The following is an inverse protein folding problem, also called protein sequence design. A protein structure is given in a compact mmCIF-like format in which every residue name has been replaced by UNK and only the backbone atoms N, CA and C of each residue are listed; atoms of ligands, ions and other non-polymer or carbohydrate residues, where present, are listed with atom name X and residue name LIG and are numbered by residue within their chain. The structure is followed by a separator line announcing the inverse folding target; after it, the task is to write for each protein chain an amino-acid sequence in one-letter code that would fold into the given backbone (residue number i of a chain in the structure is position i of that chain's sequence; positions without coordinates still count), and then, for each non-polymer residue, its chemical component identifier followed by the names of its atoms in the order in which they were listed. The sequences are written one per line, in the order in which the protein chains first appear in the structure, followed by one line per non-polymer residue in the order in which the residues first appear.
data_IF_837031132263
#
_entry.id   IF_837031132263
#
_cell.length_a   1.000
_cell.length_b   1.000
_cell.length_c   1.000
_cell.angle_alpha   90.00
_cell.angle_beta   90.00
_cell.angle_gamma   90.00
#
_symmetry.space_group_name_H-M   'P 1'
#
loop_
_entity.id
_entity.type
_entity.pdbx_description
1 polymer ?
#
# COMPACT_ATOMS: atom_id res chain seq x y z
N UNK A 1 2.52 60.99 -20.70
CA UNK A 1 1.69 59.98 -20.92
C UNK A 1 2.58 58.61 -20.16
N UNK A 2 1.86 58.09 -19.25
CA UNK A 2 2.81 56.83 -18.59
C UNK A 2 2.78 55.26 -19.37
N UNK A 3 4.04 54.68 -19.56
CA UNK A 3 4.26 53.65 -20.77
C UNK A 3 3.61 52.29 -19.86
N UNK A 4 2.69 51.42 -20.10
CA UNK A 4 2.28 49.96 -19.13
C UNK A 4 3.53 49.74 -18.75
N UNK A 5 4.56 49.54 -19.22
CA UNK A 5 5.92 49.02 -18.46
C UNK A 5 6.46 49.97 -17.18
N UNK A 6 6.59 51.13 -17.08
CA UNK A 6 6.13 51.71 -15.80
C UNK A 6 5.41 50.84 -14.76
N UNK A 7 4.05 50.84 -15.34
CA UNK A 7 3.12 50.55 -13.80
C UNK A 7 3.25 48.71 -13.56
N UNK A 8 3.83 48.54 -14.42
CA UNK A 8 4.11 46.58 -13.97
C UNK A 8 5.54 47.12 -13.00
N UNK A 9 6.36 48.09 -13.24
CA UNK A 9 7.43 47.98 -12.63
C UNK A 9 6.86 48.44 -10.55
N UNK A 10 6.38 49.14 -10.98
CA UNK A 10 5.36 50.08 -9.94
C UNK A 10 4.57 49.13 -9.03
N UNK A 11 3.88 47.96 -9.77
CA UNK A 11 3.09 46.99 -8.93
C UNK A 11 4.14 45.61 -8.32
N UNK A 12 5.22 45.48 -8.64
CA UNK A 12 5.87 44.28 -8.45
C UNK A 12 7.08 44.99 -7.52
N UNK A 13 7.04 46.23 -7.65
CA UNK A 13 8.18 46.95 -6.40
C UNK A 13 7.31 47.33 -4.47
N UNK A 14 5.88 47.47 -5.21
CA UNK A 14 4.78 47.56 -4.32
C UNK A 14 4.52 46.12 -3.37
N UNK A 15 4.93 45.34 -4.30
CA UNK A 15 4.63 43.81 -3.80
C UNK A 15 5.87 43.42 -2.60
N UNK A 16 7.13 43.49 -2.83
CA UNK A 16 8.64 43.12 -2.44
C UNK A 16 8.60 44.02 -0.78
N UNK A 17 7.55 45.45 -1.03
CA UNK A 17 7.85 46.23 0.00
C UNK A 17 6.83 45.86 1.07
N UNK A 18 5.57 44.85 1.26
CA UNK A 18 4.34 44.56 1.39
C UNK A 18 4.68 43.53 2.49
N UNK A 19 5.72 42.07 1.95
CA UNK A 19 6.46 41.74 2.54
C UNK A 19 7.25 41.00 3.55
N UNK A 20 8.13 42.27 3.93
CA UNK A 20 9.20 42.79 4.57
C UNK A 20 8.38 43.39 5.84
N UNK A 21 7.44 43.62 6.13
CA UNK A 21 6.78 44.58 7.37
C UNK A 21 5.85 43.62 7.91
N UNK A 22 5.64 42.05 7.89
CA UNK A 22 5.16 41.69 9.16
C UNK A 22 5.66 40.46 9.51
N UNK A 23 6.58 40.52 10.48
CA UNK A 23 7.46 39.52 11.03
C UNK A 23 6.74 40.26 12.32
N UNK A 24 6.23 39.39 13.39
CA UNK A 24 6.19 39.44 14.83
C UNK A 24 5.07 38.82 15.90
N UNK A 25 5.23 37.66 16.54
CA UNK A 25 4.52 36.70 17.11
C UNK A 25 4.02 37.14 18.32
N UNK A 26 2.93 35.75 18.59
CA UNK A 26 2.34 35.41 19.38
C UNK A 26 0.84 35.82 20.15
N UNK A 27 0.45 34.90 20.37
CA UNK A 27 -0.75 34.37 21.54
C UNK A 27 -2.17 33.98 21.02
N UNK A 28 -2.86 33.05 21.56
CA UNK A 28 -4.18 32.73 21.60
C UNK A 28 -4.96 33.06 22.98
N UNK A 29 -6.32 33.24 22.77
CA UNK A 29 -7.46 32.77 22.48
C UNK A 29 -8.71 33.18 22.06
N UNK A 30 -9.40 32.00 21.23
CA UNK A 30 -10.79 31.83 21.59
C UNK A 30 -11.97 32.65 20.49
N UNK A 31 -12.77 31.81 20.20
CA UNK A 31 -13.96 31.85 19.75
C UNK A 31 -14.29 32.82 18.11
N UNK A 32 -14.77 31.96 17.67
CA UNK A 32 -16.01 31.66 16.64
C UNK A 32 -16.06 31.85 15.39
N UNK A 33 -16.65 31.32 14.45
CA UNK A 33 -17.31 31.78 13.45
C UNK A 33 -16.69 31.30 11.95
N UNK A 34 -17.55 30.69 11.45
CA UNK A 34 -17.54 30.09 9.93
C UNK A 34 -15.95 30.46 8.52
N UNK A 35 -16.11 29.32 7.96
CA UNK A 35 -15.28 29.19 7.04
C UNK A 35 -15.79 27.64 5.94
N UNK A 36 -16.36 28.61 5.05
CA UNK A 36 -16.24 27.53 3.94
C UNK A 36 -14.94 27.72 3.04
N UNK A 37 -15.09 26.73 2.48
CA UNK A 37 -13.64 26.55 1.71
C UNK A 37 -14.74 26.76 -0.22
N UNK A 38 -13.81 27.28 -0.69
CA UNK A 38 -14.14 27.29 -2.00
C UNK A 38 -13.83 26.26 -2.62
N UNK A 39 -13.74 25.32 -3.73
CA UNK A 39 -13.77 24.72 -4.44
C UNK A 39 -14.16 24.89 -5.75
N UNK A 40 -13.19 25.17 -6.67
CA UNK A 40 -13.90 25.53 -8.55
C UNK A 40 -14.31 24.57 -8.86
N UNK A 41 -15.55 24.59 -9.17
CA UNK A 41 -15.96 22.93 -9.79
C UNK A 41 -16.06 23.61 -11.26
N UNK A 42 -16.06 22.79 -12.15
CA UNK A 42 -16.71 23.05 -13.92
C UNK A 42 -17.48 22.52 -14.01
N UNK A 43 -19.01 23.22 -14.59
CA UNK A 43 -19.75 22.90 -14.74
C UNK A 43 -19.85 22.42 -16.24
N UNK A 44 -20.26 21.19 -16.33
CA UNK A 44 -21.03 20.90 -18.09
C UNK A 44 -22.04 21.06 -18.19
N UNK A 45 -22.22 21.81 -18.78
CA UNK A 45 -23.67 22.16 -19.66
C UNK A 45 -23.86 21.24 -20.74
N UNK A 46 -25.01 20.53 -20.14
CA UNK A 46 -25.93 20.34 -20.58
C UNK A 46 -26.96 20.62 -22.14
N UNK A 47 -26.18 20.62 -23.32
CA UNK A 47 -27.45 21.28 -24.19
C UNK A 47 -28.35 20.15 -24.59
N UNK A 48 -29.45 20.05 -24.58
CA UNK A 48 -29.82 19.29 -24.75
C UNK A 48 -30.53 19.15 -26.46
N UNK A 49 -30.97 18.57 -26.85
CA UNK A 49 -31.52 17.86 -28.04
C UNK A 49 -32.63 18.70 -28.77
N UNK A 50 -32.49 19.31 -29.63
CA UNK A 50 -33.39 20.12 -30.42
C UNK A 50 -33.95 19.49 -32.06
N UNK A 51 -34.68 18.63 -32.39
CA UNK A 51 -34.79 18.37 -33.48
C UNK A 51 -35.65 19.68 -34.19
N UNK A 52 -34.84 19.86 -35.60
CA UNK A 52 -36.24 20.24 -36.59
C UNK A 52 -35.29 19.82 -37.97
N UNK A 53 -36.28 19.30 -39.02
CA UNK A 53 -36.24 19.03 -40.26
C UNK A 53 -36.20 19.89 -41.65
N UNK A 54 -35.88 19.82 -42.16
CA UNK A 54 -36.20 19.53 -43.55
C UNK A 54 -36.38 21.23 -44.36
N UNK A 55 -35.99 21.05 -45.32
CA UNK A 55 -36.37 21.42 -46.98
C UNK A 55 -35.21 21.56 -48.05
N UNK A 56 -34.83 20.68 -48.80
CA UNK A 56 -34.79 20.46 -50.24
C UNK A 56 -33.70 21.66 -50.58
N UNK A 57 -32.68 21.10 -52.15
CA UNK A 57 -32.49 21.20 -53.02
C UNK A 57 -31.41 20.97 -53.33
N UNK A 58 -31.07 19.94 -54.85
CA UNK A 58 -30.38 19.00 -55.48
C UNK A 58 -28.79 19.79 -55.47
N UNK A 59 -28.01 18.11 -55.74
CA UNK A 59 -28.15 17.40 -57.00
C UNK A 59 -26.91 15.91 -56.71
N UNK A 60 -27.91 14.98 -57.12
CA UNK A 60 -26.91 13.38 -57.02
C UNK A 60 -26.13 14.59 -58.34
N UNK A 61 -24.88 13.47 -58.29
CA UNK A 61 -23.91 12.60 -58.59
C UNK A 61 -23.07 11.97 -58.03
N UNK A 62 -23.20 10.27 -58.20
CA UNK A 62 -21.92 9.47 -58.06
C UNK A 62 -21.85 8.93 -56.75
N UNK A 63 -22.49 8.21 -56.43
CA UNK A 63 -22.21 6.87 -55.73
C UNK A 63 -21.16 5.87 -56.58
N UNK A 64 -20.25 5.31 -55.22
CA UNK A 64 -20.33 3.45 -55.45
C UNK A 64 -18.47 3.97 -55.64
N UNK A 65 -17.89 3.96 -54.97
CA UNK A 65 -16.36 3.05 -55.08
C UNK A 65 -16.42 2.77 -53.19
N UNK A 66 -16.75 1.63 -52.86
CA UNK A 66 -16.42 1.10 -51.87
C UNK A 66 -14.70 1.04 -51.07
N UNK A 67 -14.92 1.05 -50.13
CA UNK A 67 -13.74 1.36 -48.72
C UNK A 67 -13.15 0.13 -49.14
N UNK A 68 -11.62 0.43 -49.03
CA UNK A 68 -10.64 -0.22 -48.72
C UNK A 68 -10.05 0.61 -47.22
N UNK A 69 -9.83 -0.39 -46.72
CA UNK A 69 -9.47 -0.11 -44.90
C UNK A 69 -7.73 -0.18 -45.31
N UNK A 70 -7.60 0.98 -44.24
CA UNK A 70 -6.46 1.78 -43.88
C UNK A 70 -5.88 0.71 -42.79
N UNK A 71 -5.03 -0.70 -43.01
CA UNK A 71 -4.28 -1.00 -42.16
C UNK A 71 -3.59 -2.12 -42.94
N UNK A 72 -2.40 -1.31 -43.63
CA UNK A 72 -1.03 -1.94 -43.99
C UNK A 72 -0.43 -0.69 -44.23
N UNK A 73 0.02 0.21 -43.18
CA UNK A 73 0.72 0.95 -43.17
C UNK A 73 2.58 0.71 -43.00
N UNK A 74 2.92 -0.60 -42.96
CA UNK A 74 4.54 -1.60 -42.64
C UNK A 74 4.34 -1.88 -44.37
N UNK A 75 4.10 -1.55 -45.12
CA UNK A 75 4.16 -2.37 -46.70
C UNK A 75 4.74 -1.15 -47.58
N UNK A 76 4.99 0.15 -47.10
CA UNK A 76 5.31 0.82 -47.85
C UNK A 76 6.93 1.40 -47.79
N UNK A 77 7.57 0.60 -47.13
CA UNK A 77 8.74 0.59 -47.09
C UNK A 77 9.64 -0.29 -47.66
N UNK A 78 9.41 -1.23 -48.54
CA UNK A 78 9.93 -2.40 -48.50
C UNK A 78 9.17 -2.81 -50.33
N UNK A 79 8.43 -1.90 -51.17
CA UNK A 79 8.30 -2.05 -51.90
C UNK A 79 9.09 -0.75 -53.31
N UNK A 80 10.42 -1.58 -53.48
CA UNK A 80 10.87 -1.52 -54.70
C UNK A 80 10.52 -1.66 -55.90
N UNK A 81 9.60 -1.98 -56.19
CA UNK A 81 8.74 -2.20 -57.34
C UNK A 81 7.57 -1.19 -58.12
N UNK A 82 8.47 -0.18 -58.52
CA UNK A 82 7.50 0.96 -59.39
C UNK A 82 7.33 0.18 -61.07
N UNK A 83 5.88 0.58 -60.68
CA UNK A 83 5.41 -0.45 -62.55
C UNK A 83 5.65 -0.01 -63.64
N UNK A 84 7.39 0.69 -63.90
CA UNK A 84 7.99 0.63 -65.25
C UNK A 84 9.39 0.51 -64.97
N UNK A 85 9.46 -0.73 -64.38
CA UNK A 85 11.15 -1.52 -64.66
C UNK A 85 11.40 -2.27 -66.04
N UNK A 86 11.81 -1.44 -66.53
CA UNK A 86 12.15 -2.58 -68.06
C UNK A 86 13.19 -3.66 -67.40
N UNK A 87 12.25 -5.18 -68.02
CA UNK A 87 13.51 -5.84 -68.28
C UNK A 87 14.93 -5.81 -68.93
N UNK A 88 15.94 -6.28 -68.14
CA UNK A 88 17.24 -6.05 -68.80
C UNK A 88 17.18 -7.17 -70.31
N UNK A 89 17.53 -6.73 -71.31
CA UNK A 89 17.87 -7.52 -72.37
C UNK A 89 16.79 -6.85 -74.07
N UNK A 90 15.64 -6.32 -74.21
CA UNK A 90 15.11 -6.03 -74.77
C UNK A 90 14.97 -5.05 -75.30
N UNK A 91 15.28 -5.12 -77.11
CA UNK A 91 15.12 -3.22 -77.63
C UNK A 91 13.63 -3.15 -77.64
N UNK A 92 12.95 -2.08 -77.48
CA UNK A 92 11.95 -1.46 -77.88
C UNK A 92 12.42 -0.40 -79.11
N UNK A 93 10.67 -0.18 -79.69
CA UNK A 93 11.35 0.68 -80.96
C UNK A 93 10.73 1.36 -80.73
N UNK A 94 10.57 2.19 -79.72
CA UNK A 94 9.85 3.29 -79.29
C UNK A 94 10.19 3.59 -77.91
N UNK A 95 10.96 4.78 -77.09
CA UNK A 95 11.25 5.31 -75.83
C UNK A 95 10.43 6.18 -75.44
N UNK A 96 9.96 6.45 -74.77
CA UNK A 96 8.86 7.65 -73.71
C UNK A 96 9.73 7.50 -72.29
N UNK A 97 10.34 9.15 -72.46
CA UNK A 97 11.04 9.68 -71.09
C UNK A 97 10.18 9.72 -70.07
N UNK A 98 10.59 9.27 -68.99
CA UNK A 98 9.89 9.41 -67.73
C UNK A 98 11.13 9.97 -66.96
N UNK A 99 10.37 10.56 -65.60
CA UNK A 99 11.35 12.10 -65.07
C UNK A 99 12.54 11.84 -64.38
N UNK A 100 13.28 12.19 -65.28
CA UNK A 100 14.59 13.37 -64.67
C UNK A 100 15.34 12.36 -63.75
N UNK A 101 16.52 11.79 -64.27
CA UNK A 101 17.76 11.68 -64.00
C UNK A 101 18.24 10.96 -62.48
N UNK A 102 18.17 9.83 -62.23
CA UNK A 102 19.12 8.84 -61.66
C UNK A 102 19.94 8.00 -61.77
N UNK A 103 21.39 8.68 -61.59
CA UNK A 103 22.17 8.08 -61.05
C UNK A 103 23.01 6.99 -61.98
N UNK A 104 22.58 6.73 -63.35
CA UNK A 104 23.29 5.74 -64.20
C UNK A 104 23.63 6.40 -65.44
N UNK A 105 25.19 5.73 -65.80
CA UNK A 105 25.85 6.64 -67.00
C UNK A 105 24.76 6.42 -68.19
N UNK A 106 24.33 7.53 -68.94
CA UNK A 106 23.35 7.51 -69.80
C UNK A 106 24.44 6.77 -71.28
N UNK A 107 25.68 6.92 -71.44
CA UNK A 107 26.19 6.20 -71.87
C UNK A 107 27.51 4.97 -71.02
N UNK A 108 27.52 3.48 -72.32
CA UNK A 108 28.78 3.04 -71.56
C UNK A 108 30.23 4.10 -72.31
N UNK A 109 31.10 3.09 -71.73
CA UNK A 109 32.72 3.91 -72.73
C UNK A 109 32.63 3.20 -74.57
N UNK A 110 31.52 1.92 -74.64
CA UNK A 110 31.37 1.75 -76.08
C UNK A 110 30.88 2.53 -76.81
N UNK A 111 29.69 3.53 -76.26
CA UNK A 111 29.04 4.27 -77.05
C UNK A 111 29.55 5.00 -78.44
N UNK A 112 29.35 5.20 -79.49
CA UNK A 112 30.24 5.87 -80.33
C UNK A 112 28.65 6.91 -80.83
N UNK A 113 29.00 8.60 -80.27
CA UNK A 113 28.67 9.01 -80.88
C UNK A 113 28.08 9.52 -82.31
N UNK A 114 27.83 8.85 -83.17
CA UNK A 114 27.33 9.40 -84.22
C UNK A 114 26.41 10.46 -84.81
N UNK A 115 26.62 11.47 -85.82
CA UNK A 115 25.81 12.33 -86.44
C UNK A 115 25.57 11.86 -87.30
N UNK A 116 24.37 12.43 -88.01
CA UNK A 116 23.77 12.06 -88.97
C UNK A 116 24.26 12.28 -90.63
N UNK A 117 24.27 12.00 -91.08
CA UNK A 117 24.98 11.87 -92.92
C UNK A 117 24.71 13.55 -93.11
N UNK A 118 23.03 13.36 -93.23
CA UNK A 118 22.68 15.03 -94.04
C UNK A 118 23.31 16.21 -92.31
N UNK A 119 23.22 15.95 -91.67
CA UNK A 119 23.57 17.20 -90.28
C UNK A 119 25.16 17.46 -90.62
N UNK A 120 25.96 16.20 -90.82
CA UNK A 120 27.65 16.21 -91.47
C UNK A 120 27.59 16.89 -92.45
N UNK A 121 26.98 16.84 -93.39
CA UNK A 121 27.04 17.48 -94.88
C UNK A 121 26.72 19.07 -94.50
N UNK A 122 25.25 19.45 -93.79
CA UNK A 122 25.24 20.69 -93.13
C UNK A 122 26.39 21.65 -92.40
N UNK A 123 27.34 20.46 -91.31
CA UNK A 123 27.78 21.32 -90.30
C UNK A 123 29.15 21.17 -91.47
N UNK A 124 29.98 20.55 -93.07
CA UNK A 124 30.83 20.95 -93.00
C UNK A 124 30.67 21.95 -94.51
N UNK A 125 29.43 22.02 -94.54
CA UNK A 125 28.95 23.15 -95.54
C UNK A 125 28.64 24.89 -94.59
N UNK A 126 28.95 24.75 -93.67
CA UNK A 126 28.84 26.04 -92.44
C UNK A 126 30.93 25.95 -92.44
N UNK A 127 30.77 27.52 -92.48
CA UNK A 127 32.24 27.92 -92.46
C UNK A 127 32.37 28.11 -90.80
N UNK A 128 33.72 28.08 -90.33
CA UNK A 128 34.02 27.69 -88.92
C UNK A 128 33.21 29.13 -88.06
N UNK A 129 33.05 30.46 -88.23
CA UNK A 129 32.46 31.19 -87.67
C UNK A 129 30.62 30.78 -87.64
N UNK A 130 30.11 30.52 -88.42
CA UNK A 130 28.79 29.95 -88.44
C UNK A 130 29.12 28.85 -87.75
N UNK A 131 29.35 28.09 -87.07
CA UNK A 131 29.24 26.75 -86.75
C UNK A 131 29.59 27.52 -84.96
N UNK A 132 30.55 28.48 -84.74
CA UNK A 132 30.29 28.79 -83.63
C UNK A 132 29.34 29.70 -82.87
N UNK A 133 29.20 30.08 -83.70
CA UNK A 133 27.68 30.90 -83.66
C UNK A 133 25.92 30.45 -83.32
N UNK A 134 26.10 29.06 -84.23
CA UNK A 134 25.07 28.14 -83.71
C UNK A 134 25.54 27.30 -82.79
N UNK A 135 26.75 26.89 -82.17
CA UNK A 135 26.93 26.50 -80.94
C UNK A 135 26.74 27.27 -79.62
N UNK A 136 27.16 28.79 -80.30
CA UNK A 136 26.28 29.72 -78.96
C UNK A 136 25.26 29.94 -78.59
N UNK A 137 24.68 29.93 -80.29
CA UNK A 137 22.45 29.77 -79.60
C UNK A 137 22.00 28.41 -78.95
N UNK A 138 23.28 27.58 -79.51
CA UNK A 138 22.58 26.36 -78.93
C UNK A 138 23.04 26.46 -77.42
N UNK A 139 23.95 25.95 -77.29
CA UNK A 139 24.82 26.31 -75.73
C UNK A 139 23.54 27.28 -74.72
N UNK A 140 22.81 28.43 -74.99
CA UNK A 140 21.85 29.17 -74.52
C UNK A 140 20.83 28.69 -74.49
N UNK A 141 20.05 27.76 -75.66
CA UNK A 141 18.92 27.10 -75.29
C UNK A 141 18.95 26.28 -73.71
N UNK A 142 20.39 25.10 -73.76
CA UNK A 142 20.53 24.22 -73.14
C UNK A 142 20.50 25.00 -71.24
N UNK A 143 20.99 25.86 -71.27
CA UNK A 143 21.16 26.85 -70.25
C UNK A 143 20.05 27.15 -69.80
N UNK A 144 19.26 27.37 -70.70
CA UNK A 144 17.57 28.36 -70.77
C UNK A 144 16.80 26.92 -69.70
N UNK A 145 17.35 25.81 -69.91
CA UNK A 145 16.18 24.16 -70.08
C UNK A 145 17.16 23.48 -68.73
N UNK A 146 18.69 23.88 -68.57
CA UNK A 146 18.75 23.36 -66.82
C UNK A 146 18.48 24.13 -65.83
N UNK A 147 18.42 26.19 -66.12
CA UNK A 147 17.64 27.16 -65.57
C UNK A 147 16.24 26.60 -65.01
N UNK A 148 15.10 26.24 -66.58
CA UNK A 148 14.03 25.56 -66.30
C UNK A 148 14.01 24.39 -65.38
N UNK A 149 14.99 23.46 -65.52
CA UNK A 149 15.26 21.99 -64.79
C UNK A 149 15.34 22.49 -63.36
N UNK A 150 16.40 23.14 -62.64
CA UNK A 150 16.80 23.71 -61.79
C UNK A 150 15.59 23.90 -60.69
N UNK A 151 14.91 25.38 -61.52
CA UNK A 151 13.86 25.88 -60.82
C UNK A 151 12.48 25.31 -60.64
N UNK A 152 11.92 23.91 -61.72
CA UNK A 152 11.30 23.20 -61.11
C UNK A 152 11.39 22.00 -60.07
N UNK A 153 12.70 21.74 -59.63
CA UNK A 153 13.19 20.46 -59.14
C UNK A 153 13.14 21.43 -57.45
N UNK A 154 13.78 22.63 -57.38
CA UNK A 154 13.52 23.59 -56.40
C UNK A 154 12.58 23.48 -55.27
N UNK A 155 11.04 23.32 -56.30
CA UNK A 155 9.88 24.06 -54.90
C UNK A 155 9.44 21.66 -54.64
N UNK A 156 10.23 21.44 -56.06
CA UNK A 156 9.75 19.95 -55.24
C UNK A 156 10.58 19.20 -54.00
N UNK A 157 12.05 19.65 -54.11
CA UNK A 157 12.94 19.55 -53.01
C UNK A 157 12.39 20.17 -51.44
N UNK A 158 11.80 21.67 -51.81
CA UNK A 158 10.58 22.21 -50.90
C UNK A 158 9.51 21.41 -49.98
N UNK A 159 8.90 20.97 -51.03
CA UNK A 159 7.65 20.40 -50.61
C UNK A 159 8.26 18.57 -49.79
N UNK A 160 9.33 18.05 -50.52
CA UNK A 160 9.46 16.98 -49.93
C UNK A 160 9.64 17.23 -48.10
N UNK A 161 11.01 18.32 -48.34
CA UNK A 161 11.33 18.54 -47.03
C UNK A 161 9.97 18.82 -45.99
N UNK A 162 9.07 19.80 -46.27
CA UNK A 162 7.90 19.94 -45.87
C UNK A 162 7.37 18.63 -45.07
N UNK A 163 6.98 18.11 -46.54
CA UNK A 163 6.43 16.69 -46.05
C UNK A 163 7.15 15.61 -44.65
N UNK A 164 8.26 15.23 -45.31
CA UNK A 164 9.06 14.86 -43.83
C UNK A 164 9.39 15.71 -42.64
N UNK A 165 9.22 16.78 -42.51
CA UNK A 165 8.98 17.54 -41.60
C UNK A 165 7.46 17.48 -40.86
N UNK A 166 6.62 16.93 -41.62
CA UNK A 166 5.14 17.26 -41.17
C UNK A 166 5.17 15.68 -40.43
N UNK A 167 6.08 14.44 -41.46
CA UNK A 167 5.62 13.48 -40.91
C UNK A 167 6.67 13.09 -39.13
N UNK A 168 7.59 13.90 -39.18
CA UNK A 168 8.80 14.13 -37.96
C UNK A 168 7.49 14.05 -36.85
N UNK A 169 6.88 15.52 -36.98
CA UNK A 169 6.19 16.26 -36.15
C UNK A 169 4.63 15.04 -35.79
N UNK A 170 3.93 14.35 -36.93
CA UNK A 170 3.19 13.84 -36.56
C UNK A 170 3.72 12.24 -35.50
N UNK A 171 4.88 11.84 -36.00
CA UNK A 171 5.76 10.73 -35.03
C UNK A 171 5.41 10.96 -33.98
N UNK A 172 6.08 12.49 -34.06
CA UNK A 172 6.32 13.09 -31.86
C UNK A 172 4.65 13.35 -31.29
N UNK A 173 3.66 13.83 -32.07
CA UNK A 173 2.29 13.93 -31.78
C UNK A 173 1.59 12.27 -31.38
N UNK A 174 2.26 11.68 -32.29
CA UNK A 174 1.80 10.62 -31.77
C UNK A 174 2.23 8.98 -30.52
N UNK A 175 3.51 9.61 -30.60
CA UNK A 175 3.89 9.44 -29.14
C UNK A 175 3.28 9.63 -28.32
N UNK A 176 3.37 11.31 -28.24
CA UNK A 176 2.95 12.22 -26.61
C UNK A 176 1.28 11.64 -26.42
N UNK A 177 0.25 11.13 -27.83
CA UNK A 177 -0.54 10.87 -27.78
C UNK A 177 -1.11 9.61 -26.96
N UNK A 178 -0.27 8.23 -27.21
CA UNK A 178 0.05 7.40 -27.21
C UNK A 178 0.37 7.15 -25.31
N UNK A 179 1.62 8.50 -24.86
CA UNK A 179 2.10 7.97 -23.44
C UNK A 179 0.65 8.95 -22.60
N UNK A 180 -0.22 9.98 -23.47
CA UNK A 180 -1.10 10.68 -22.18
C UNK A 180 -2.49 9.54 -22.11
N UNK A 181 -2.67 9.03 -23.12
CA UNK A 181 -3.57 7.82 -22.80
C UNK A 181 -3.13 7.08 -21.94
N UNK A 182 -1.99 6.46 -21.65
CA UNK A 182 -1.54 5.32 -20.74
C UNK A 182 -1.48 6.34 -19.27
N UNK A 183 -1.05 7.16 -19.35
CA UNK A 183 -1.13 7.97 -18.44
C UNK A 183 -2.60 8.23 -17.68
N UNK A 184 -3.66 8.79 -18.49
CA UNK A 184 -5.07 7.99 -18.50
C UNK A 184 -5.46 7.14 -17.34
N UNK A 185 -5.34 6.10 -18.51
CA UNK A 185 -5.33 4.81 -18.23
C UNK A 185 -5.26 4.14 -16.79
N UNK A 186 -3.67 4.85 -16.17
CA UNK A 186 -3.42 4.80 -14.92
C UNK A 186 -3.91 5.15 -13.75
N UNK A 187 -4.54 6.54 -14.31
CA UNK A 187 -4.55 7.21 -13.51
C UNK A 187 -6.78 6.54 -12.98
N UNK A 188 -6.93 6.42 -14.24
CA UNK A 188 -8.73 5.58 -13.90
C UNK A 188 -8.21 3.98 -13.29
N UNK A 189 -7.49 3.56 -13.11
CA UNK A 189 -7.30 2.58 -12.32
C UNK A 189 -6.87 2.92 -10.65
N UNK A 190 -6.04 4.30 -11.17
CA UNK A 190 -5.77 4.57 -9.39
C UNK A 190 -7.11 5.08 -8.69
N UNK A 191 -7.74 5.31 -9.21
CA UNK A 191 -9.43 6.10 -9.24
C UNK A 191 -9.80 5.54 -8.40
N UNK A 192 -10.18 4.01 -9.27
CA UNK A 192 -11.18 2.87 -8.98
C UNK A 192 -10.40 1.82 -7.75
N UNK A 193 -9.16 2.11 -7.31
CA UNK A 193 -8.84 1.72 -6.26
C UNK A 193 -8.73 2.64 -5.01
N UNK A 194 -8.76 3.68 -5.03
CA UNK A 194 -9.41 4.94 -3.93
C UNK A 194 -10.71 4.61 -3.89
N UNK A 195 -12.08 4.65 -4.61
CA UNK A 195 -13.14 4.02 -4.59
C UNK A 195 -13.51 2.98 -3.82
N UNK A 196 -12.52 1.17 -3.82
CA UNK A 196 -12.20 0.60 -3.33
C UNK A 196 -11.71 0.63 -1.59
N UNK A 197 -10.75 1.51 -1.45
CA UNK A 197 -10.47 2.12 0.16
C UNK A 197 -11.22 2.22 0.62
N UNK A 198 -12.18 3.36 -0.33
CA UNK A 198 -13.12 4.31 0.31
C UNK A 198 -14.52 3.19 0.93
N UNK A 199 -14.76 2.36 0.18
CA UNK A 199 -15.36 1.30 0.61
C UNK A 199 -15.30 0.15 1.89
N UNK A 200 -13.95 0.18 1.81
CA UNK A 200 -13.16 -0.70 2.79
C UNK A 200 -12.98 -0.02 4.11
N UNK A 201 -13.01 1.84 3.91
CA UNK A 201 -12.75 2.48 4.95
C UNK A 201 -14.07 3.00 5.99
N UNK A 202 -15.22 2.71 5.19
CA UNK A 202 -16.65 2.39 5.43
C UNK A 202 -17.11 1.16 6.46
N UNK A 203 -16.55 0.33 6.00
CA UNK A 203 -17.02 -0.81 6.46
C UNK A 203 -16.17 -1.45 7.51
N UNK A 204 -14.98 -0.28 7.83
CA UNK A 204 -13.93 -0.78 8.90
C UNK A 204 -14.64 0.68 10.14
N UNK A 205 -14.84 1.24 9.46
CA UNK A 205 -15.79 2.85 10.64
C UNK A 205 -17.03 1.91 11.30
N UNK A 206 -18.09 1.05 10.16
CA UNK A 206 -18.87 0.24 10.78
C UNK A 206 -18.51 -0.61 11.74
N UNK A 207 -17.99 -1.28 11.50
CA UNK A 207 -17.42 -2.56 12.57
C UNK A 207 -16.97 -2.13 14.05
N UNK A 208 -15.89 -0.89 13.83
CA UNK A 208 -15.81 -0.13 14.75
C UNK A 208 -16.65 0.45 15.74
N UNK A 209 -18.12 0.91 14.91
CA UNK A 209 -18.72 1.45 15.67
C UNK A 209 -19.46 0.13 16.82
N UNK A 210 -19.72 -0.76 15.92
CA UNK A 210 -20.22 -2.35 16.29
C UNK A 210 -19.21 -2.23 17.88
N UNK A 211 -17.85 -2.43 17.45
CA UNK A 211 -17.04 -2.90 18.78
C UNK A 211 -17.16 -2.25 19.72
N UNK A 212 -17.29 -0.81 19.10
CA UNK A 212 -17.62 0.15 20.80
C UNK A 212 -18.49 0.02 21.57
N UNK A 213 -19.64 -0.35 20.87
CA UNK A 213 -21.08 -0.62 21.42
C UNK A 213 -20.73 -1.54 22.47
N UNK A 214 -20.40 -2.57 21.87
CA UNK A 214 -19.96 -4.57 22.37
C UNK A 214 -19.20 -3.95 23.72
N UNK A 215 -18.19 -3.34 23.50
CA UNK A 215 -17.36 -2.81 25.03
C UNK A 215 -17.83 -1.71 25.58
N UNK A 216 -19.06 -1.18 25.43
CA UNK A 216 -19.32 -0.15 26.08
C UNK A 216 -20.51 -1.10 27.36
N UNK A 217 -21.30 -2.24 26.35
CA UNK A 217 -22.04 -3.11 26.85
C UNK A 217 -21.52 -3.82 27.78
N UNK A 218 -20.46 -4.45 27.69
CA UNK A 218 -19.04 -5.70 28.60
C UNK A 218 -18.54 -4.80 29.63
N UNK A 219 -18.26 -3.09 29.78
CA UNK A 219 -17.84 -2.49 30.62
C UNK A 219 -19.53 -2.03 31.87
N UNK A 220 -20.56 -1.91 31.75
CA UNK A 220 -21.46 -1.83 31.69
C UNK A 220 -22.01 -3.00 33.13
N UNK A 221 -21.57 -4.44 32.07
CA UNK A 221 -21.83 -5.72 33.08
C UNK A 221 -20.80 -5.52 34.06
N UNK A 222 -19.68 -5.72 33.76
CA UNK A 222 -18.75 -5.08 35.09
C UNK A 222 -18.79 -4.53 35.61
N UNK A 223 -19.46 -3.31 35.69
CA UNK A 223 -19.84 -2.39 36.90
C UNK A 223 -20.85 -2.83 37.82
N UNK A 224 -21.81 -3.67 36.80
CA UNK A 224 -23.11 -4.16 37.97
C UNK A 224 -22.45 -5.13 38.40
N UNK A 225 -21.17 -6.81 38.32
CA UNK A 225 -20.42 -7.44 38.45
C UNK A 225 -19.76 -7.13 39.86
N UNK A 226 -19.12 -6.20 39.80
CA UNK A 226 -18.58 -5.41 41.08
C UNK A 226 -19.71 -4.78 41.97
N UNK A 227 -20.49 -4.18 41.87
CA UNK A 227 -21.81 -4.04 42.03
C UNK A 227 -21.88 -5.23 43.48
N UNK A 228 -22.23 -6.32 43.02
CA UNK A 228 -23.04 -7.71 43.56
C UNK A 228 -21.70 -7.76 44.12
N UNK A 229 -20.52 -8.03 43.67
CA UNK A 229 -19.37 -8.88 44.80
C UNK A 229 -19.14 -7.78 45.91
N UNK A 230 -19.17 -6.49 46.02
CA UNK A 230 -19.20 -5.40 46.93
C UNK A 230 -19.92 -6.12 48.06
N UNK A 231 -21.70 -5.99 47.42
CA UNK A 231 -22.64 -6.67 47.95
C UNK A 231 -22.74 -7.48 48.88
N UNK A 232 -22.36 -8.87 47.78
CA UNK A 232 -21.72 -9.75 48.98
C UNK A 232 -20.25 -10.03 50.23
N UNK A 233 -19.18 -9.01 50.00
CA UNK A 233 -18.50 -8.93 50.40
C UNK A 233 -18.73 -7.98 51.76
N UNK A 234 -20.36 -7.18 51.93
CA UNK A 234 -20.52 -7.04 52.87
C UNK A 234 -21.09 -7.57 53.45
N UNK A 235 -21.92 -8.40 53.06
CA UNK A 235 -22.80 -9.42 53.43
C UNK A 235 -21.95 -10.45 54.22
N UNK A 236 -20.78 -11.35 53.58
CA UNK A 236 -20.47 -11.71 54.05
C UNK A 236 -19.25 -11.49 55.57
N UNK A 237 -19.16 -9.76 55.92
CA UNK A 237 -18.25 -9.30 56.88
C UNK A 237 -19.46 -9.55 57.84
N UNK A 238 -20.27 -8.83 57.34
CA UNK A 238 -21.81 -9.01 58.62
C UNK A 238 -21.86 -10.73 59.35
N UNK A 239 -22.45 -11.29 58.41
CA UNK A 239 -22.32 -12.68 58.94
C UNK A 239 -20.99 -13.29 59.44
N UNK A 240 -19.59 -12.94 59.22
CA UNK A 240 -18.75 -13.39 59.84
C UNK A 240 -18.53 -12.42 61.58
N UNK A 241 -19.01 -11.60 61.38
CA UNK A 241 -19.61 -10.56 62.84
C UNK A 241 -20.32 -11.14 63.82
N UNK A 242 -21.18 -11.79 63.20
CA UNK A 242 -22.77 -12.32 63.54
C UNK A 242 -22.17 -13.62 64.26
N UNK A 243 -21.68 -14.37 63.29
CA UNK A 243 -21.76 -16.19 63.83
C UNK A 243 -20.26 -15.94 64.69
N UNK A 244 -19.37 -15.20 64.50
CA UNK A 244 -18.17 -15.13 65.68
C UNK A 244 -18.39 -14.87 66.80
N UNK A 245 -19.13 -13.63 66.92
CA UNK A 245 -19.87 -12.89 68.60
C UNK A 245 -20.54 -14.60 68.86
N UNK A 246 -21.31 -14.63 68.08
CA UNK A 246 -22.66 -15.37 69.31
C UNK A 246 -22.63 -16.81 69.71
N UNK A 247 -21.28 -17.23 68.55
CA UNK A 247 -21.47 -19.23 68.73
C UNK A 247 -20.42 -19.47 69.39
N UNK A 248 -19.34 -18.70 69.45
CA UNK A 248 -17.89 -18.66 70.29
C UNK A 248 -18.14 -18.23 71.96
N UNK A 249 -18.61 -17.34 71.98
CA UNK A 249 -19.33 -16.24 73.55
C UNK A 249 -20.20 -17.92 74.26
N UNK A 250 -21.17 -18.48 73.64
CA UNK A 250 -22.16 -19.12 73.95
C UNK A 250 -21.16 -20.74 74.60
N UNK A 251 -20.26 -21.40 73.87
CA UNK A 251 -19.75 -22.94 74.10
C UNK A 251 -18.13 -22.32 74.77
N UNK A 252 -17.90 -20.97 74.50
CA UNK A 252 -16.67 -20.94 75.18
C UNK A 252 -17.17 -20.75 77.57
N UNK A 253 -17.97 -20.21 77.61
CA UNK A 253 -18.53 -20.16 78.92
C UNK A 253 -18.62 -21.41 79.27
N UNK A 254 -19.43 -22.28 78.63
CA UNK A 254 -19.75 -23.76 79.55
C UNK A 254 -18.33 -24.32 79.94
N UNK A 255 -17.16 -24.16 79.27
CA UNK A 255 -16.00 -25.17 78.58
C UNK A 255 -14.76 -24.24 79.66
N UNK A 256 -15.02 -22.92 80.05
CA UNK A 256 -14.17 -22.15 80.50
C UNK A 256 -15.12 -21.43 81.61
N UNK A 257 -15.82 -21.26 82.18
CA UNK A 257 -16.08 -20.32 83.24
C UNK A 257 -15.60 -19.55 83.60
N UNK A 258 -14.35 -19.84 84.06
CA UNK A 258 -13.14 -18.54 84.56
C UNK A 258 -12.62 -17.66 83.92
N UNK A 259 -12.86 -18.15 82.71
CA UNK A 259 -12.50 -17.19 81.51
C UNK A 259 -10.84 -16.96 81.23
N UNK A 260 -10.41 -18.37 82.07
CA UNK A 260 -8.64 -17.93 81.72
C UNK A 260 -8.20 -18.39 80.49
N UNK A 261 -8.67 -19.25 79.76
CA UNK A 261 -8.53 -19.79 78.17
C UNK A 261 -9.38 -18.56 77.03
N UNK A 262 -9.71 -17.84 77.50
CA UNK A 262 -10.14 -16.77 76.72
C UNK A 262 -9.06 -15.71 76.26
N UNK A 263 -8.57 -15.51 77.30
CA UNK A 263 -6.71 -14.61 76.90
C UNK A 263 -5.69 -15.16 76.14
N UNK A 264 -6.00 -16.58 75.89
CA UNK A 264 -4.99 -17.12 75.31
C UNK A 264 -4.97 -17.34 74.06
N UNK A 265 -3.40 -17.18 73.17
CA UNK A 265 -3.51 -17.13 71.98
C UNK A 265 -3.85 -18.73 71.74
N UNK A 266 -4.08 -19.08 70.76
CA UNK A 266 -4.27 -20.68 69.91
C UNK A 266 -2.90 -20.97 70.31
N UNK A 267 -1.25 -20.25 70.04
CA UNK A 267 -0.33 -20.36 70.47
C UNK A 267 0.13 -21.04 72.04
N UNK A 268 -0.46 -19.93 73.12
CA UNK A 268 -0.45 -19.91 73.92
C UNK A 268 -0.89 -21.38 74.45
N UNK A 269 -2.35 -21.37 74.08
CA UNK A 269 -3.12 -22.47 74.76
C UNK A 269 -2.40 -23.59 74.33
N UNK A 270 -1.93 -24.18 72.94
CA UNK A 270 -1.18 -25.16 72.71
C UNK A 270 -0.03 -25.70 73.63
N UNK A 271 0.69 -24.16 73.81
CA UNK A 271 2.08 -24.55 75.13
C UNK A 271 1.67 -24.65 76.27
N UNK A 272 0.33 -24.83 76.74
CA UNK A 272 0.19 -24.96 78.39
C UNK A 272 -0.31 -26.53 78.16
N UNK A 273 -1.07 -26.99 77.10
CA UNK A 273 -1.22 -28.75 76.90
C UNK A 273 -0.27 -29.24 77.22
N UNK A 274 0.76 -28.57 76.43
CA UNK A 274 1.95 -29.40 76.49
C UNK A 274 2.78 -29.46 77.44
N UNK A 275 2.61 -28.53 77.97
CA UNK A 275 3.58 -28.17 79.31
C UNK A 275 2.39 -28.92 80.71
N UNK A 276 1.32 -29.25 80.71
CA UNK A 276 0.59 -29.97 81.58
C UNK A 276 0.88 -31.44 81.36
N UNK A 277 0.55 -31.52 79.81
CA UNK A 277 1.12 -33.19 79.50
C UNK A 277 2.63 -33.61 80.16
N UNK A 278 3.43 -32.83 80.04
CA UNK A 278 5.00 -33.13 80.16
C UNK A 278 4.91 -33.18 82.30
N UNK A 279 4.54 -32.16 82.83
CA UNK A 279 4.24 -32.25 83.72
C UNK A 279 3.42 -33.64 84.42
N UNK A 280 2.34 -34.20 83.96
CA UNK A 280 1.75 -35.29 84.59
C UNK A 280 2.64 -36.30 83.80
N UNK A 281 3.42 -36.67 82.98
CA UNK A 281 4.62 -37.57 82.62
C UNK A 281 5.40 -37.92 83.35
N UNK A 282 5.92 -36.36 84.01
CA UNK A 282 7.10 -36.40 85.13
C UNK A 282 6.64 -36.87 86.57
N UNK A 283 5.38 -36.70 86.42
CA UNK A 283 4.59 -37.14 87.90
C UNK A 283 4.40 -38.58 88.19
N UNK A 284 3.87 -39.16 87.02
CA UNK A 284 4.02 -40.70 86.77
C UNK A 284 4.88 -41.01 86.34
N UNK A 285 5.93 -40.32 86.29
CA UNK A 285 7.33 -41.28 86.21
C UNK A 285 7.94 -41.33 87.68
N UNK A 286 8.21 -40.05 87.93
CA UNK A 286 8.00 -40.35 89.51
C UNK A 286 7.23 -40.98 90.68
N UNK A 287 6.34 -41.43 90.70
CA UNK A 287 5.56 -42.24 90.82
C UNK A 287 6.14 -43.55 91.06
N UNK A 288 6.16 -43.75 89.61
CA UNK A 288 6.36 -45.45 89.57
C UNK A 288 8.15 -45.55 90.02
N UNK A 289 9.13 -44.31 89.74
CA UNK A 289 10.13 -44.78 90.45
C UNK A 289 9.99 -44.70 91.99
N UNK A 290 9.23 -44.23 92.53
CA UNK A 290 9.70 -44.47 93.92
C UNK A 290 8.47 -45.39 94.41
N UNK A 291 7.33 -45.81 93.52
CA UNK A 291 6.83 -47.72 93.95
C UNK A 291 8.34 -48.89 93.65
N UNK A 292 8.81 -48.59 92.75
CA UNK A 292 9.87 -49.03 92.63
C UNK A 292 10.90 -49.27 93.93
N UNK A 293 11.37 -48.15 94.14
CA UNK A 293 12.31 -48.47 95.61
C UNK A 293 11.68 -48.85 96.47
N UNK A 294 10.51 -48.17 96.76
CA UNK A 294 9.43 -48.97 97.99
C UNK A 294 10.05 -50.53 97.69
N UNK A 295 9.43 -50.94 96.57
CA UNK A 295 9.59 -52.64 96.45
C UNK A 295 10.95 -53.15 96.56
N UNK A 296 12.03 -52.34 96.61
CA UNK A 296 13.56 -52.78 96.49
C UNK A 296 13.63 -53.18 98.08
N UNK A 297 13.07 -52.28 98.93
CA UNK A 297 13.17 -51.59 100.08
C UNK A 297 12.17 -53.28 100.75
N UNK A 298 11.17 -53.35 100.92
CA UNK A 298 10.43 -54.32 101.32
C UNK A 298 10.56 -55.63 100.88
N UNK A 299 11.82 -55.99 99.59
CA UNK A 299 12.05 -57.34 99.50
C UNK A 299 13.46 -57.09 99.63
N UNK A 300 14.10 -56.52 100.92
CA UNK A 300 15.87 -56.45 101.27
C UNK A 300 16.25 -58.30 101.13
N UNK A 301 17.02 -59.02 99.80
CA UNK A 301 17.41 -60.36 100.46
C UNK A 301 16.90 -61.03 99.16
N UNK A 302 15.98 -60.62 98.41
CA UNK A 302 15.70 -61.24 97.13
C UNK A 302 16.25 -60.06 95.38
N UNK A 303 16.69 -61.12 94.93
CA UNK A 303 17.33 -60.62 93.33
C UNK A 303 15.81 -59.92 92.63
N UNK A 304 15.54 -58.77 92.86
CA UNK A 304 14.47 -58.67 91.90
C UNK A 304 14.90 -58.45 90.33
N UNK A 305 14.41 -59.55 89.65
CA UNK A 305 15.21 -59.80 88.46
C UNK A 305 14.75 -58.82 87.72
N UNK A 306 15.10 -57.80 86.87
CA UNK A 306 14.82 -56.44 85.77
C UNK A 306 14.58 -57.50 84.43
N UNK A 307 15.46 -58.24 84.16
CA UNK A 307 15.67 -58.44 83.04
C UNK A 307 14.21 -59.31 82.26
N UNK A 308 13.93 -57.89 81.38
CA UNK A 308 13.01 -58.84 80.32
C UNK A 308 11.89 -57.81 80.79
N UNK A 309 11.91 -56.66 81.78
CA UNK A 309 10.62 -55.69 81.74
C UNK A 309 10.75 -54.77 80.69
N UNK A 310 10.24 -54.44 80.36
CA UNK A 310 10.16 -53.39 78.62
C UNK A 310 8.19 -52.62 78.88
N UNK A 311 8.41 -51.46 78.18
CA UNK A 311 6.58 -50.98 78.58
C UNK A 311 5.77 -51.59 77.57
N UNK A 312 6.67 -52.38 76.34
CA UNK A 312 5.88 -53.00 75.77
C UNK A 312 5.23 -54.40 76.01
N UNK A 313 5.82 -55.19 77.43
CA UNK A 313 5.65 -56.27 77.78
C UNK A 313 4.48 -55.98 79.12
N UNK A 314 3.71 -57.17 78.88
CA UNK A 314 2.24 -57.82 79.20
C UNK A 314 2.56 -58.98 80.48
N UNK A 315 2.03 -59.07 82.05
CA UNK A 315 2.08 -60.37 82.44
C UNK A 315 0.72 -60.54 81.99
N UNK A 316 1.16 -62.09 81.84
CA UNK A 316 0.00 -63.12 81.15
C UNK A 316 0.22 -64.37 80.92
N UNK A 317 -0.85 -65.15 82.55
CA UNK A 317 -0.35 -66.24 83.27
C UNK A 317 1.18 -66.15 84.12
N UNK A 318 1.34 -65.47 84.56
CA UNK A 318 2.39 -65.41 85.39
C UNK A 318 3.83 -65.28 84.55
N UNK A 319 3.67 -64.87 83.47
CA UNK A 319 5.33 -64.56 82.32
C UNK A 319 5.06 -63.30 82.09
N UNK A 320 5.77 -63.02 81.54
CA UNK A 320 6.15 -61.54 80.57
C UNK A 320 6.35 -61.52 79.19
N UNK A 321 5.33 -61.24 78.64
CA UNK A 321 5.13 -61.91 77.11
C UNK A 321 5.04 -60.37 76.51
N UNK A 322 5.24 -60.36 74.83
CA UNK A 322 4.99 -59.19 74.25
C UNK A 322 3.31 -59.66 73.30
N UNK A 323 2.31 -58.59 74.14
CA UNK A 323 1.16 -58.44 73.10
C UNK A 323 1.25 -58.38 71.85
N UNK A 324 0.46 -59.50 71.18
CA UNK A 324 0.22 -59.44 69.66
C UNK A 324 -0.26 -57.75 69.34
N UNK A 325 0.12 -57.80 67.50
CA UNK A 325 -0.01 -56.62 67.46
C UNK A 325 -1.13 -56.24 67.14
N UNK A 326 -2.14 -56.83 67.37
CA UNK A 326 -3.87 -56.49 66.90
C UNK A 326 -4.34 -55.94 68.48
N UNK A 327 -3.34 -55.91 69.21
CA UNK A 327 -3.86 -55.34 71.05
C UNK A 327 -2.83 -54.20 71.63
N UNK A 328 -2.33 -53.48 70.57
CA UNK A 328 -1.83 -52.38 70.53
C UNK A 328 -2.24 -50.73 70.28
#
# INVERSE_FOLDING_TARGET
MSSAQARLRQAKNAKKKALEASGGSHSMPASSSIRKNPSPSLEILEAVAEKRTREEEMEDTNSSRQHRRIDDVDDFLNSTSGLHRRQPGQPTSQFVFPPIYAHDPIYDDQTEISISEPDTGILSSLGPTAIRAEIAKQSVAVFKLLEMVIFLNGPECHYLQERDAALAKLKEVSSQLSSSQAAFTEYQKQYALQLEVQESLKSAQAKLEEVTKERDASLARVEELEGQIRGLELKLKEHSKQVVADVVDEEEKVVDPAGVYAAFSRARLVQTIMDLNDNMIEAASSQFTNAVEQLKILNAGKDLTLEGIDEDKVVRDGAIVTPPDDEV
#
